data_IF_367028612679
#
_entry.id   IF_367028612679
#
_cell.length_a   1.000
_cell.length_b   1.000
_cell.length_c   1.000
_cell.angle_alpha   90.00
_cell.angle_beta   90.00
_cell.angle_gamma   90.00
#
_symmetry.space_group_name_H-M   'P 1'
#
loop_
_entity.id
_entity.type
_entity.pdbx_description
1 polymer ?
#
# COMPACT_ATOMS: atom_id res chain seq x y z
N UNK A 1 -11.89 0.21 -0.06
CA UNK A 1 -11.80 -0.87 0.29
C UNK A 1 -13.32 -1.44 0.41
N UNK A 2 -13.95 -2.26 0.07
CA UNK A 2 -15.25 -2.70 0.79
C UNK A 2 -14.65 -3.38 2.70
N UNK A 3 -15.55 -3.19 3.38
CA UNK A 3 -15.39 -3.01 4.68
C UNK A 3 -15.54 -4.76 5.29
N UNK A 4 -16.82 -4.95 4.13
CA UNK A 4 -16.98 -6.69 4.34
C UNK A 4 -16.15 -7.83 4.01
N UNK A 5 -15.80 -7.77 2.91
CA UNK A 5 -15.27 -8.24 1.89
C UNK A 5 -13.57 -8.39 1.90
N UNK A 6 -12.85 -7.18 2.33
CA UNK A 6 -11.85 -6.51 2.50
C UNK A 6 -11.16 -6.32 0.74
N UNK A 7 -11.97 -6.44 -0.44
CA UNK A 7 -11.38 -6.30 -1.83
C UNK A 7 -11.36 -5.33 -2.18
N UNK A 8 -10.13 -4.84 -2.94
CA UNK A 8 -10.21 -3.38 -3.51
C UNK A 8 -10.26 -2.87 -4.83
N UNK A 9 -10.99 -1.76 -4.97
CA UNK A 9 -11.43 -1.43 -6.02
C UNK A 9 -11.62 -0.36 -6.68
N UNK A 10 -10.68 -0.24 -7.88
CA UNK A 10 -10.28 1.39 -8.64
C UNK A 10 -11.63 1.66 -8.88
N UNK A 11 -11.56 2.64 -7.85
CA UNK A 11 -12.42 3.58 -8.27
C UNK A 11 -12.32 4.87 -9.12
N UNK A 12 -11.19 5.49 -8.77
CA UNK A 12 -10.05 6.81 -9.48
C UNK A 12 -8.77 6.14 -10.04
N UNK A 13 -8.72 6.60 -11.45
CA UNK A 13 -7.14 6.44 -11.75
C UNK A 13 -7.07 7.76 -12.92
N UNK A 14 -6.09 8.11 -12.33
CA UNK A 14 -5.53 9.43 -12.85
C UNK A 14 -3.74 9.87 -13.41
N UNK A 15 -3.28 7.87 -13.15
CA UNK A 15 -1.72 8.00 -13.42
C UNK A 15 -1.58 7.95 -14.91
N UNK A 16 -0.58 8.66 -15.58
CA UNK A 16 -0.18 9.41 -16.62
C UNK A 16 0.01 7.63 -17.31
N UNK A 17 -0.37 7.55 -18.80
CA UNK A 17 -0.86 6.60 -19.66
C UNK A 17 0.75 5.60 -19.27
N UNK A 18 2.03 6.55 -19.21
CA UNK A 18 3.43 5.68 -19.50
C UNK A 18 3.82 6.41 -18.53
N UNK A 19 5.01 5.75 -17.60
CA UNK A 19 6.13 6.86 -16.87
C UNK A 19 7.48 6.82 -17.83
N UNK A 20 8.00 7.88 -17.25
CA UNK A 20 9.13 8.26 -18.24
C UNK A 20 10.25 6.82 -17.50
N UNK A 21 11.76 6.77 -18.25
CA UNK A 21 12.34 4.97 -17.56
C UNK A 21 12.88 5.65 -16.54
N UNK A 22 13.33 6.98 -16.04
CA UNK A 22 14.20 7.59 -14.49
C UNK A 22 13.19 7.82 -13.88
N UNK A 23 11.86 7.66 -14.32
CA UNK A 23 10.83 8.65 -13.21
C UNK A 23 11.09 8.01 -11.50
N UNK A 24 10.85 8.60 -10.89
CA UNK A 24 11.08 7.76 -9.53
C UNK A 24 10.03 8.19 -9.00
N UNK A 25 9.29 7.19 -8.04
CA UNK A 25 7.84 6.99 -8.03
C UNK A 25 7.78 6.48 -6.52
N UNK A 26 7.02 7.40 -6.03
CA UNK A 26 6.62 7.50 -4.36
C UNK A 26 5.05 6.85 -4.31
N UNK A 27 4.67 5.92 -3.34
CA UNK A 27 3.30 5.34 -3.64
C UNK A 27 3.16 5.76 -1.62
N UNK A 28 2.57 6.40 -1.21
CA UNK A 28 2.21 6.76 -0.04
C UNK A 28 0.60 6.87 0.56
N UNK A 29 0.88 5.57 1.53
CA UNK A 29 -0.58 4.97 2.23
C UNK A 29 0.00 4.95 3.69
N UNK A 30 -0.51 5.52 4.78
CA UNK A 30 -0.41 5.71 5.99
C UNK A 30 -0.57 4.11 7.07
N UNK A 31 -0.95 3.13 6.13
CA UNK A 31 -1.45 2.02 6.77
C UNK A 31 -1.35 0.85 5.76
N UNK A 32 -0.12 -0.24 6.13
CA UNK A 32 0.02 -1.31 5.27
C UNK A 32 -0.33 -3.03 6.17
N UNK A 33 -1.61 -2.91 5.52
CA UNK A 33 -2.42 -3.96 6.42
C UNK A 33 -1.72 -5.21 6.03
N UNK A 34 -3.13 -5.70 5.07
CA UNK A 34 -3.15 -7.13 4.28
C UNK A 34 -2.13 -6.83 3.42
N UNK A 35 -2.19 -5.78 2.27
CA UNK A 35 -1.16 -5.19 1.14
C UNK A 35 -2.25 -5.07 0.09
N UNK A 36 -3.07 -5.50 0.20
CA UNK A 36 -3.97 -6.14 -1.42
C UNK A 36 -4.24 -4.38 -1.96
N UNK A 37 -4.64 -3.03 -1.42
CA UNK A 37 -4.51 -2.25 -2.38
C UNK A 37 -2.74 -1.85 -2.85
N UNK A 38 -1.74 -1.85 -1.70
CA UNK A 38 -0.38 -1.76 -2.26
C UNK A 38 -0.41 -2.22 -3.52
N UNK A 39 -0.65 -4.17 -3.70
CA UNK A 39 -0.28 -4.56 -4.73
C UNK A 39 -1.21 -4.36 -5.82
N UNK A 40 -2.65 -4.19 -5.84
CA UNK A 40 -3.30 -3.60 -6.87
C UNK A 40 -2.45 -1.91 -7.40
N UNK A 41 -2.35 -1.37 -6.55
CA UNK A 41 -0.83 -0.09 -6.88
C UNK A 41 -0.04 -0.09 -8.08
N UNK A 42 1.02 -0.84 -7.07
CA UNK A 42 2.34 -1.74 -7.69
C UNK A 42 2.05 -2.40 -9.30
N UNK A 43 1.13 -3.17 -9.56
CA UNK A 43 1.21 -3.73 -10.83
C UNK A 43 0.53 -2.93 -11.85
N UNK A 44 -0.46 -1.55 -11.37
CA UNK A 44 -0.72 -0.88 -12.44
C UNK A 44 0.53 0.16 -12.62
N UNK A 45 1.27 0.58 -11.79
CA UNK A 45 2.37 1.20 -12.28
C UNK A 45 3.57 0.54 -12.85
N UNK A 46 3.41 -1.11 -12.80
CA UNK A 46 4.80 -1.80 -13.58
C UNK A 46 3.57 -1.83 -15.20
N UNK A 47 2.75 -1.98 -15.10
CA UNK A 47 1.55 -1.90 -16.25
C UNK A 47 2.00 -0.98 -16.97
N UNK A 48 2.49 0.22 -16.64
CA UNK A 48 2.41 1.37 -17.10
C UNK A 48 3.98 1.80 -17.48
N UNK A 49 4.75 0.98 -17.19
CA UNK A 49 6.53 1.06 -17.47
C UNK A 49 6.82 1.22 -16.15
N UNK A 50 6.84 1.49 -15.18
CA UNK A 50 7.50 2.08 -13.89
C UNK A 50 8.51 0.91 -14.15
N UNK A 51 9.93 1.21 -13.70
CA UNK A 51 10.63 0.04 -13.10
C UNK A 51 10.71 -0.23 -11.22
N UNK A 52 10.37 -1.07 -11.04
CA UNK A 52 10.25 -1.98 -9.65
C UNK A 52 11.27 -0.98 -8.63
N UNK A 53 12.73 -1.05 -9.36
CA UNK A 53 13.49 -0.03 -8.35
C UNK A 53 13.56 1.48 -8.49
N UNK A 54 12.63 1.83 -8.86
CA UNK A 54 12.39 3.12 -8.62
C UNK A 54 10.92 3.48 -7.78
N UNK A 55 10.24 2.30 -7.45
CA UNK A 55 9.38 2.52 -6.45
C UNK A 55 10.02 2.46 -5.37
N UNK A 56 9.03 3.25 -4.38
CA UNK A 56 9.33 3.79 -3.02
C UNK A 56 7.94 3.55 -2.21
N UNK A 57 7.67 2.76 -1.35
CA UNK A 57 6.43 2.54 -0.81
C UNK A 57 6.72 3.01 0.64
N UNK A 58 5.75 4.32 1.02
CA UNK A 58 5.84 4.92 2.38
C UNK A 58 4.66 4.61 3.37
N UNK A 59 4.96 4.28 4.47
CA UNK A 59 3.75 4.28 5.37
C UNK A 59 4.37 4.69 6.82
N UNK A 60 3.17 4.63 7.71
CA UNK A 60 3.69 4.98 8.75
C UNK A 60 3.61 4.02 9.20
N UNK A 61 2.58 2.29 9.37
CA UNK A 61 2.82 1.49 10.21
C UNK A 61 2.52 0.07 9.04
N UNK A 62 2.76 -0.54 9.41
CA UNK A 62 3.14 -2.07 8.35
C UNK A 62 3.06 -3.19 8.96
N UNK A 63 2.15 -4.39 7.98
CA UNK A 63 2.10 -5.67 9.24
C UNK A 63 2.92 -6.67 7.91
N UNK A 64 3.56 -7.37 8.97
CA UNK A 64 4.28 -8.73 8.40
C UNK A 64 3.64 -9.21 7.45
N UNK A 65 2.56 -9.37 7.83
CA UNK A 65 1.66 -10.40 6.18
C UNK A 65 1.80 -8.89 4.90
N UNK A 66 1.48 -8.15 4.99
CA UNK A 66 1.95 -6.99 3.95
C UNK A 66 3.24 -7.24 3.23
N UNK A 67 4.36 -6.98 4.35
CA UNK A 67 5.89 -6.72 4.01
C UNK A 67 6.03 -8.31 2.83
N UNK A 68 5.92 -8.92 3.35
CA UNK A 68 5.88 -10.39 2.99
C UNK A 68 5.29 -10.47 1.61
N UNK A 69 4.17 -10.23 1.45
CA UNK A 69 3.70 -10.19 0.07
C UNK A 69 4.16 -9.21 -1.36
N UNK A 70 4.39 -7.97 -0.50
CA UNK A 70 5.48 -7.13 -1.49
C UNK A 70 6.87 -7.62 -2.09
N UNK A 71 7.53 -8.62 -0.59
CA UNK A 71 8.68 -8.45 -1.34
C UNK A 71 8.88 -9.36 -1.78
N UNK A 72 7.78 -10.99 -1.63
CA UNK A 72 7.72 -11.65 -2.87
C UNK A 72 6.65 -11.46 -3.97
N UNK A 73 5.94 -10.45 -4.14
CA UNK A 73 5.47 -10.38 -5.52
C UNK A 73 6.25 -9.11 -6.32
N UNK A 74 6.58 -8.24 -5.67
CA UNK A 74 7.34 -6.83 -6.40
C UNK A 74 8.67 -6.95 -6.25
N UNK A 75 9.64 -7.79 -6.31
CA UNK A 75 11.36 -7.87 -5.96
C UNK A 75 12.02 -6.39 -6.78
N UNK A 76 12.74 -5.60 -5.85
CA UNK A 76 13.75 -4.29 -6.32
C UNK A 76 12.60 -3.45 -5.67
N UNK A 77 11.19 -2.64 -5.10
CA UNK A 77 10.55 -2.18 -4.44
C UNK A 77 11.37 -1.77 -3.10
N UNK A 78 11.45 -0.26 -2.94
CA UNK A 78 11.52 -0.56 -1.27
C UNK A 78 10.68 -0.08 -0.58
N UNK A 79 10.22 -0.25 0.71
CA UNK A 79 9.20 -0.20 1.33
C UNK A 79 9.70 0.56 3.30
N UNK A 80 9.28 1.68 2.97
CA UNK A 80 9.54 2.71 4.03
C UNK A 80 8.53 2.72 5.17
N UNK A 81 9.18 2.28 6.18
CA UNK A 81 7.90 2.04 7.49
C UNK A 81 8.47 3.06 8.57
N UNK A 82 7.43 3.90 9.54
CA UNK A 82 7.84 4.28 10.74
C UNK A 82 8.03 2.94 12.18
N UNK A 83 6.87 2.29 11.59
CA UNK A 83 6.85 1.01 12.58
C UNK A 83 6.36 -0.17 11.67
N UNK A 84 6.38 -1.42 12.37
CA UNK A 84 5.78 -2.97 12.15
C UNK A 84 5.26 -3.27 13.53
N UNK A 85 4.11 -3.17 13.41
CA UNK A 85 3.32 -3.65 14.31
C UNK A 85 3.05 -5.66 14.08
N UNK A 86 2.22 -6.25 14.71
CA UNK A 86 2.20 -7.50 15.05
C UNK A 86 1.62 -8.76 14.18
N UNK A 87 0.62 -8.18 14.41
CA UNK A 87 -0.35 -9.02 13.69
C UNK A 87 -1.91 -8.04 12.71
N UNK A 88 -2.65 -8.93 12.12
CA UNK A 88 -3.87 -8.30 11.88
C UNK A 88 -5.10 -8.90 12.58
N UNK A 89 -5.84 -8.27 12.85
CA UNK A 89 -7.00 -8.98 13.73
C UNK A 89 -8.30 -9.75 13.07
N UNK A 90 -9.08 -10.35 13.40
CA UNK A 90 -10.07 -11.10 12.28
C UNK A 90 -10.76 -9.94 11.37
N UNK A 91 -10.89 -8.46 11.66
CA UNK A 91 -11.47 -7.56 10.86
C UNK A 91 -10.47 -6.71 9.95
N UNK A 92 -9.02 -7.24 9.73
CA UNK A 92 -8.14 -6.94 8.98
C UNK A 92 -7.43 -5.72 9.35
N UNK A 93 -7.61 -5.18 10.70
CA UNK A 93 -6.67 -3.97 11.15
C UNK A 93 -5.45 -4.69 11.50
N UNK A 94 -5.12 -3.81 11.61
CA UNK A 94 -3.47 -3.61 12.14
C UNK A 94 -3.20 -3.50 14.23
N UNK A 95 -3.16 -4.19 14.41
CA UNK A 95 -2.74 -4.50 16.21
C UNK A 95 -1.31 -4.59 17.00
N UNK A 96 -0.85 -3.33 17.85
CA UNK A 96 -1.58 -2.57 18.40
C UNK A 96 -2.51 -1.55 17.10
N UNK A 97 -1.32 -0.82 16.07
CA UNK A 97 -1.98 -0.09 15.22
C UNK A 97 -2.85 0.94 15.43
N UNK A 98 -3.19 1.78 14.47
CA UNK A 98 -3.56 3.19 14.88
C UNK A 98 -5.27 3.48 14.29
N UNK A 99 -5.90 2.28 14.35
CA UNK A 99 -7.45 2.12 14.30
C UNK A 99 -7.35 2.74 12.61
N UNK A 100 -8.79 3.76 12.43
CA UNK A 100 -8.80 4.10 10.83
C UNK A 100 -7.71 5.04 10.62
N UNK A 101 -6.93 4.96 9.31
CA UNK A 101 -6.08 6.55 9.75
C UNK A 101 -7.17 7.39 8.89
N UNK A 102 -7.64 6.87 8.10
CA UNK A 102 -8.41 8.20 6.91
C UNK A 102 -9.68 8.73 8.17
N UNK A 103 -10.51 8.48 8.63
CA UNK A 103 -11.52 8.70 9.65
C UNK A 103 -10.81 10.26 10.69
N UNK A 104 -9.71 9.46 11.11
CA UNK A 104 -8.68 10.28 12.24
C UNK A 104 -8.01 11.44 11.72
N UNK A 105 -8.18 11.85 10.13
CA UNK A 105 -7.45 12.47 8.94
C UNK A 105 -7.99 13.68 8.84
N UNK A 106 -9.37 13.08 8.59
CA UNK A 106 -10.67 13.83 8.22
C UNK A 106 -11.64 14.18 8.51
N UNK A 107 -11.46 13.37 10.24
CA UNK A 107 -13.03 13.73 11.26
C UNK A 107 -14.17 13.38 10.41
N UNK A 108 -14.62 12.46 10.08
CA UNK A 108 -15.02 11.60 9.00
C UNK A 108 -15.86 10.55 10.11
N UNK A 109 -15.53 10.47 11.34
CA UNK A 109 -16.40 9.85 12.45
C UNK A 109 -15.55 10.17 14.06
#
# INVERSE_FOLDING_TARGET
RDEESLEESLYLNKLPEKFEDDAMIVVSDPMLATGGTMVACLEELLKRGAKATNIRVLCIVACPVALSKLSTGFPGIRVYSAMIDAELNDKGYIVPGLGDAGDRAYDSE
#
